data_IF_884555867821
#
_entry.id   IF_884555867821
#
_cell.length_a   1.000
_cell.length_b   1.000
_cell.length_c   1.000
_cell.angle_alpha   90.00
_cell.angle_beta   90.00
_cell.angle_gamma   90.00
#
_symmetry.space_group_name_H-M   'P 1'
#
loop_
_entity.id
_entity.type
_entity.pdbx_description
1 polymer ?
#
# COMPACT_ATOMS: atom_id res chain seq x y z
N UNK A 1 8.16 20.16 -8.73
CA UNK A 1 8.35 19.04 -7.64
C UNK A 1 6.41 19.03 -7.87
N UNK A 2 5.94 17.75 -8.07
CA UNK A 2 4.06 17.10 -8.17
C UNK A 2 3.70 16.64 -7.06
N UNK A 3 4.75 15.57 -5.95
CA UNK A 3 4.43 14.95 -4.99
C UNK A 3 5.43 15.02 -3.90
N UNK A 4 5.07 15.37 -2.69
CA UNK A 4 6.09 14.80 -1.42
C UNK A 4 5.41 13.94 -0.49
N UNK A 5 6.60 13.31 0.25
CA UNK A 5 6.09 12.02 1.04
C UNK A 5 6.94 12.39 1.91
N UNK A 6 6.18 12.05 3.31
CA UNK A 6 6.50 11.64 4.42
C UNK A 6 6.24 13.30 5.73
N UNK A 7 5.20 13.91 4.87
CA UNK A 7 4.74 15.27 5.00
C UNK A 7 3.40 14.60 6.02
N UNK A 8 3.33 14.75 7.48
CA UNK A 8 1.99 13.82 7.72
C UNK A 8 1.44 14.89 8.70
N UNK A 9 2.01 16.15 8.91
CA UNK A 9 0.28 16.82 9.92
C UNK A 9 0.04 17.73 8.74
N UNK A 10 -1.26 17.81 9.49
CA UNK A 10 -2.13 18.98 8.77
C UNK A 10 -1.29 20.34 8.53
N UNK A 11 -1.02 20.89 9.71
CA UNK A 11 0.15 22.22 9.67
C UNK A 11 0.09 22.27 8.15
N UNK A 12 1.37 21.25 8.91
CA UNK A 12 2.53 21.08 7.75
C UNK A 12 2.34 21.21 5.91
N UNK A 13 0.94 19.99 5.90
CA UNK A 13 0.68 20.00 4.42
C UNK A 13 0.38 21.19 3.87
N UNK A 14 -0.55 21.59 4.70
CA UNK A 14 -1.32 23.27 4.23
C UNK A 14 -0.36 24.15 4.24
N UNK A 15 1.27 24.63 4.61
CA UNK A 15 1.95 25.16 4.60
C UNK A 15 2.39 24.62 3.67
N UNK A 16 2.78 23.36 3.11
CA UNK A 16 3.22 23.38 1.58
C UNK A 16 2.68 23.34 0.17
N UNK A 17 0.97 23.41 0.33
CA UNK A 17 0.20 23.35 -0.46
C UNK A 17 0.09 25.00 -0.69
N UNK A 18 -0.04 25.65 0.12
CA UNK A 18 0.39 27.81 0.32
C UNK A 18 1.33 27.93 -0.44
N UNK A 19 2.67 27.04 -0.70
CA UNK A 19 3.50 27.52 -1.77
C UNK A 19 3.16 27.53 -3.32
N UNK A 20 2.27 26.30 -3.55
CA UNK A 20 1.82 25.46 -4.62
C UNK A 20 1.12 27.65 -5.59
N UNK A 21 0.82 28.61 -4.70
CA UNK A 21 -0.10 29.90 -4.70
C UNK A 21 1.38 30.20 -5.75
N UNK A 22 2.06 30.33 -5.27
CA UNK A 22 3.79 31.23 -5.94
C UNK A 22 4.34 30.54 -7.18
N UNK A 23 3.92 28.74 -7.58
CA UNK A 23 4.31 28.50 -8.61
C UNK A 23 3.53 28.77 -9.85
N UNK A 24 4.79 28.24 -11.22
CA UNK A 24 3.96 29.02 -12.51
C UNK A 24 2.68 27.95 -12.66
N UNK A 25 2.72 26.54 -12.52
CA UNK A 25 1.53 26.12 -12.99
C UNK A 25 0.14 25.84 -11.89
N UNK A 26 0.38 25.96 -10.80
CA UNK A 26 -0.59 26.49 -9.34
C UNK A 26 -1.07 24.77 -9.62
N UNK A 27 -0.61 23.37 -10.07
CA UNK A 27 -1.12 22.39 -9.78
C UNK A 27 -0.80 21.56 -7.97
N UNK A 28 -1.97 21.55 -7.75
CA UNK A 28 -1.65 21.51 -6.31
C UNK A 28 -0.60 19.90 -5.94
N UNK A 29 -0.20 19.63 -4.58
CA UNK A 29 0.79 18.73 -4.40
C UNK A 29 -0.05 17.82 -3.86
N UNK A 30 0.82 16.58 -4.13
CA UNK A 30 -0.13 15.11 -3.91
C UNK A 30 1.17 14.70 -2.85
N UNK A 31 0.39 14.45 -1.41
CA UNK A 31 1.09 13.96 -0.36
C UNK A 31 0.65 12.59 -0.38
N UNK A 32 1.91 11.73 -0.19
CA UNK A 32 1.81 10.08 0.39
C UNK A 32 2.76 9.55 1.57
N UNK A 33 2.52 8.58 2.09
CA UNK A 33 3.10 7.90 3.32
C UNK A 33 2.48 6.65 3.33
N UNK A 34 3.49 5.65 4.62
CA UNK A 34 3.34 4.57 4.52
C UNK A 34 2.31 4.73 5.86
N UNK A 35 0.90 4.22 4.85
CA UNK A 35 -0.36 3.92 5.84
C UNK A 35 -0.42 2.56 5.87
N UNK A 36 0.35 2.01 6.34
CA UNK A 36 0.22 0.02 6.21
C UNK A 36 -0.45 -0.32 7.22
N UNK A 37 -0.48 -0.04 8.27
CA UNK A 37 -1.44 -0.84 9.32
C UNK A 37 -2.00 0.32 10.24
N UNK A 38 -2.07 1.74 9.74
CA UNK A 38 -3.09 2.61 10.80
C UNK A 38 -2.27 3.83 10.44
N UNK A 39 -2.82 4.95 10.56
CA UNK A 39 -2.39 5.99 11.08
C UNK A 39 -2.03 6.77 12.19
N UNK A 40 -3.49 7.05 12.77
CA UNK A 40 -3.08 7.73 14.37
C UNK A 40 -3.40 6.15 14.77
N UNK A 41 -4.51 6.02 14.66
CA UNK A 41 -5.03 4.08 15.46
C UNK A 41 -3.61 3.31 14.84
N UNK A 42 -2.91 2.52 15.74
CA UNK A 42 -2.20 1.66 15.16
C UNK A 42 -2.89 0.35 15.04
N UNK A 43 -2.90 -0.56 14.41
CA UNK A 43 -3.06 -1.63 14.18
C UNK A 43 -2.41 -2.80 14.08
N UNK A 44 -2.94 -4.50 14.07
CA UNK A 44 -1.76 -5.19 14.26
C UNK A 44 -1.12 -5.01 12.53
N UNK A 45 0.51 -5.57 12.46
CA UNK A 45 1.16 -5.58 11.32
C UNK A 45 -0.21 -6.58 10.54
N UNK A 46 0.47 -5.99 9.34
CA UNK A 46 -0.24 -7.19 7.59
C UNK A 46 -0.74 -8.70 7.84
N UNK A 47 0.38 -8.94 8.07
CA UNK A 47 0.61 -10.56 8.43
C UNK A 47 -0.22 -10.85 9.71
N UNK A 48 0.26 -10.47 10.99
CA UNK A 48 -1.10 -10.36 11.91
C UNK A 48 -2.59 -10.24 11.71
N UNK A 49 -2.67 -9.22 10.92
CA UNK A 49 -4.17 -9.17 10.15
C UNK A 49 -4.97 -10.43 9.39
N UNK A 50 -3.68 -10.98 8.38
CA UNK A 50 -4.08 -11.88 7.56
C UNK A 50 -4.11 -13.29 8.27
N UNK A 51 -3.25 -13.20 9.36
CA UNK A 51 -3.37 -14.43 10.62
C UNK A 51 -4.95 -14.87 11.27
N UNK A 52 -5.70 -13.49 10.96
CA UNK A 52 -6.71 -13.65 11.67
C UNK A 52 -8.26 -14.99 10.63
N UNK A 53 -7.43 -14.42 9.18
CA UNK A 53 -8.46 -15.60 7.87
C UNK A 53 -9.87 -14.58 8.09
N UNK A 54 -10.19 -13.12 8.56
CA UNK A 54 -11.10 -12.45 8.75
C UNK A 54 -11.06 -11.03 7.54
N UNK A 55 -11.42 -11.03 6.26
CA UNK A 55 -11.47 -9.61 5.29
C UNK A 55 -12.23 -8.61 5.88
N UNK A 56 -12.67 -9.01 6.44
CA UNK A 56 -14.12 -7.51 7.25
C UNK A 56 -12.82 -6.93 8.59
N UNK A 57 -12.62 -7.81 8.82
CA UNK A 57 -11.24 -6.64 10.11
C UNK A 57 -10.68 -5.92 8.85
N UNK A 58 -9.72 -6.41 7.77
CA UNK A 58 -8.57 -6.25 6.88
C UNK A 58 -9.33 -5.05 6.58
N UNK A 59 -10.51 -4.99 6.25
CA UNK A 59 -10.91 -3.97 5.14
C UNK A 59 -11.60 -2.64 6.22
N UNK A 60 -12.25 -3.21 7.39
CA UNK A 60 -12.64 -2.32 8.68
C UNK A 60 -11.52 -1.27 9.38
N UNK A 61 -9.95 -2.37 9.46
CA UNK A 61 -8.57 -1.49 9.68
C UNK A 61 -7.52 -0.28 8.56
N UNK A 62 -8.28 -0.81 7.13
CA UNK A 62 -7.98 0.13 6.20
C UNK A 62 -8.76 0.83 6.42
N UNK A 63 -10.05 1.03 6.43
CA UNK A 63 -10.86 2.05 6.03
C UNK A 63 -11.27 3.45 7.31
N UNK A 64 -10.37 2.81 8.44
CA UNK A 64 -10.23 3.87 9.44
C UNK A 64 -8.87 4.68 9.47
N UNK A 65 -7.95 3.81 9.08
CA UNK A 65 -6.57 4.38 8.73
C UNK A 65 -6.69 5.23 7.31
N UNK A 66 -7.48 5.20 6.54
CA UNK A 66 -7.59 6.02 5.43
C UNK A 66 -8.63 7.38 5.57
N UNK A 67 -9.42 7.23 6.52
CA UNK A 67 -10.31 8.31 7.21
C UNK A 67 -9.49 8.93 8.28
N UNK A 68 -8.25 8.55 8.99
CA UNK A 68 -7.54 9.01 9.47
C UNK A 68 -6.50 10.39 9.07
N UNK A 69 -6.24 9.28 7.69
CA UNK A 69 -4.96 9.93 7.33
C UNK A 69 -5.07 10.57 5.56
N UNK A 70 -6.68 10.86 5.46
CA UNK A 70 -7.56 12.23 4.54
C UNK A 70 -7.77 12.96 5.71
N UNK A 71 -8.51 12.88 7.23
CA UNK A 71 -8.79 13.92 7.69
C UNK A 71 -7.50 15.02 8.24
N UNK A 72 -5.69 14.26 7.65
CA UNK A 72 -4.31 15.12 8.13
C UNK A 72 -4.13 15.43 6.74
N UNK A 73 -4.85 15.31 5.46
CA UNK A 73 -4.32 15.85 4.31
C UNK A 73 -3.54 14.69 3.22
N UNK A 74 -3.35 13.79 4.14
CA UNK A 74 -2.65 12.86 2.52
C UNK A 74 -3.81 12.56 1.72
N UNK A 75 -3.36 12.10 0.38
CA UNK A 75 -3.73 11.95 -0.80
C UNK A 75 -4.00 10.32 -0.73
N UNK A 76 -2.57 9.70 -0.80
CA UNK A 76 -2.38 8.39 -1.22
C UNK A 76 -1.45 7.71 -0.25
N UNK A 77 -1.75 5.99 0.47
CA UNK A 77 -0.66 5.54 1.23
C UNK A 77 -0.20 4.48 0.49
N UNK A 78 1.18 4.21 0.39
CA UNK A 78 2.36 2.97 -0.23
C UNK A 78 1.95 2.04 0.52
N UNK A 79 0.40 1.53 0.29
CA UNK A 79 -0.26 0.33 0.63
C UNK A 79 -1.44 -0.19 -0.42
N UNK A 80 -1.88 -1.32 -0.80
CA UNK A 80 -1.22 -2.78 0.17
C UNK A 80 0.17 -3.49 -0.59
N UNK A 81 0.89 -3.49 0.50
CA UNK A 81 2.15 -4.37 0.54
C UNK A 81 1.41 -6.01 -0.22
N UNK A 82 1.96 -6.44 -1.26
CA UNK A 82 1.10 -8.16 -1.55
C UNK A 82 2.88 -8.73 -2.14
N UNK A 83 3.55 -8.79 -1.78
CA UNK A 83 4.78 -9.81 -1.96
C UNK A 83 4.20 -10.98 -1.27
N UNK A 84 4.37 -11.84 -2.05
CA UNK A 84 4.82 -13.00 -1.27
C UNK A 84 5.65 -13.19 -0.78
N UNK A 85 5.87 -13.66 0.79
CA UNK A 85 6.95 -13.79 1.00
C UNK A 85 7.24 -15.74 1.66
N UNK A 86 7.87 -16.84 1.27
CA UNK A 86 8.17 -18.11 1.35
C UNK A 86 9.53 -17.77 2.36
N UNK A 87 10.26 -16.94 2.91
CA UNK A 87 11.98 -16.87 3.54
C UNK A 87 11.02 -16.01 4.55
N UNK A 88 11.07 -16.29 5.53
CA UNK A 88 10.89 -16.13 7.23
C UNK A 88 12.27 -14.86 7.40
N UNK A 89 13.20 -15.14 6.87
CA UNK A 89 14.45 -14.73 7.26
C UNK A 89 14.61 -12.97 6.50
N UNK A 90 13.66 -12.83 5.84
CA UNK A 90 13.15 -11.41 5.02
C UNK A 90 12.60 -10.33 6.12
N UNK A 91 13.73 -9.51 6.20
CA UNK A 91 12.97 -8.40 7.25
C UNK A 91 11.67 -7.76 7.31
N UNK A 92 10.78 -7.74 5.57
CA UNK A 92 10.11 -7.37 6.00
C UNK A 92 8.49 -8.33 5.63
N UNK A 93 9.03 -8.80 5.97
CA UNK A 93 7.90 -10.60 6.19
C UNK A 93 6.58 -9.82 6.80
N UNK A 94 6.64 -8.92 7.77
CA UNK A 94 5.61 -8.23 8.92
C UNK A 94 4.46 -7.32 7.82
N UNK A 95 5.40 -6.66 6.91
CA UNK A 95 4.24 -5.80 5.86
C UNK A 95 3.28 -6.18 4.62
N UNK A 96 3.84 -7.24 4.61
CA UNK A 96 3.07 -8.29 3.75
C UNK A 96 1.85 -9.61 4.51
N UNK A 97 0.98 -9.99 3.77
CA UNK A 97 0.07 -10.93 3.91
C UNK A 97 0.23 -12.41 4.30
N UNK A 98 1.56 -12.91 3.88
CA UNK A 98 2.58 -14.13 4.00
C UNK A 98 2.72 -14.57 2.63
N UNK A 99 2.73 -15.97 2.64
CA UNK A 99 2.86 -16.94 1.58
C UNK A 99 1.83 -17.47 0.36
N UNK A 100 1.02 -17.32 1.20
CA UNK A 100 -0.39 -17.98 0.55
C UNK A 100 -0.96 -17.17 -0.72
N UNK A 101 -0.79 -17.44 -2.13
CA UNK A 101 -0.75 -16.29 -3.65
C UNK A 101 -2.77 -16.00 -3.46
N UNK A 102 -3.21 -16.98 -2.48
CA UNK A 102 -5.13 -16.87 -2.43
C UNK A 102 -5.54 -15.98 -1.80
N UNK A 103 -5.27 -15.72 -0.58
CA UNK A 103 -5.46 -14.86 0.34
C UNK A 103 -4.93 -13.43 0.48
N UNK A 104 -3.32 -13.36 -0.15
CA UNK A 104 -2.87 -12.51 0.03
C UNK A 104 -3.25 -11.45 -1.22
N UNK A 105 -4.38 -12.01 -3.12
CA UNK A 105 -5.01 -11.64 -3.46
C UNK A 105 -6.35 -11.45 -3.02
N UNK A 106 -6.67 -11.42 -2.37
CA UNK A 106 -8.54 -11.40 -1.50
C UNK A 106 -8.25 -10.34 -0.80
N UNK A 107 -6.92 -10.19 0.43
CA UNK A 107 -7.12 -9.27 1.11
C UNK A 107 -6.31 -7.74 0.74
N UNK A 108 -5.67 -7.84 -0.62
CA UNK A 108 -4.72 -6.81 -1.06
C UNK A 108 -6.39 -6.28 -1.85
N UNK A 109 -6.91 -6.61 -2.48
CA UNK A 109 -8.00 -6.33 -3.53
C UNK A 109 -9.33 -6.00 -2.33
N UNK A 110 -9.41 -6.24 -1.35
CA UNK A 110 -10.35 -6.18 0.42
C UNK A 110 -9.78 -4.26 0.84
N UNK A 111 -8.57 -4.23 0.99
CA UNK A 111 -7.54 -3.29 1.15
C UNK A 111 -7.71 -1.65 0.28
N UNK A 112 -7.03 -2.45 -1.07
CA UNK A 112 -7.26 -1.38 -2.10
C UNK A 112 -9.06 -0.84 -2.21
N UNK A 113 -10.25 -1.58 -1.85
CA UNK A 113 -11.42 -1.14 -2.19
C UNK A 113 -11.70 -0.01 -0.50
N UNK A 114 -11.04 -0.61 0.18
CA UNK A 114 -11.38 0.12 1.82
C UNK A 114 -11.43 1.15 1.84
N UNK A 115 -9.53 1.08 1.21
CA UNK A 115 -8.46 2.84 1.76
C UNK A 115 -9.22 3.89 0.30
N UNK A 116 -9.86 3.74 -0.82
CA UNK A 116 -10.05 4.31 -1.83
C UNK A 116 -11.68 4.39 -1.88
N UNK A 117 -12.37 4.19 -1.08
CA UNK A 117 -14.29 3.97 -0.60
C UNK A 117 -14.39 3.92 -2.38
N UNK A 118 -16.02 4.21 -2.36
CA UNK A 118 -16.59 4.15 -3.75
C UNK A 118 -16.13 5.49 -4.70
N UNK A 119 -15.35 6.27 -4.53
CA UNK A 119 -15.11 6.99 -5.10
C UNK A 119 -13.78 8.13 -4.66
N UNK A 120 -12.07 8.03 -4.95
CA UNK A 120 -11.48 8.67 -5.09
C UNK A 120 -11.41 9.99 -5.17
N UNK A 121 -12.37 10.62 -5.31
CA UNK A 121 -12.78 12.03 -4.93
C UNK A 121 -13.41 12.56 -3.79
N UNK A 122 -13.72 11.59 -3.07
CA UNK A 122 -14.48 11.66 -1.60
C UNK A 122 -12.94 12.30 -0.90
N UNK A 123 -13.51 12.97 0.33
CA UNK A 123 -12.88 14.03 0.98
C UNK A 123 -12.23 13.04 2.07
N UNK A 124 -12.83 11.85 2.14
CA UNK A 124 -12.35 10.32 3.36
C UNK A 124 -11.34 9.72 2.82
N UNK A 125 -11.33 9.85 1.27
CA UNK A 125 -10.77 8.53 0.53
C UNK A 125 -9.02 8.74 0.35
N UNK A 126 -8.09 7.96 0.52
CA UNK A 126 -6.70 7.74 -0.20
C UNK A 126 -6.30 7.08 -1.17
N UNK A 127 -6.03 7.37 -2.03
CA UNK A 127 -5.04 6.49 -3.10
C UNK A 127 -4.43 5.21 -2.85
N UNK A 128 -4.65 3.82 -2.98
CA UNK A 128 -3.97 2.68 -3.00
C UNK A 128 -2.59 2.81 -3.86
N UNK A 129 -1.53 2.82 -3.60
CA UNK A 129 -0.33 2.05 -3.76
C UNK A 129 0.07 0.61 -3.73
N UNK A 130 -0.33 -0.12 -4.48
CA UNK A 130 0.29 -1.87 -4.33
C UNK A 130 1.25 -1.80 -4.62
N UNK A 131 2.44 -2.43 -3.88
CA UNK A 131 3.64 -2.26 -3.86
C UNK A 131 4.20 -4.04 -3.48
N UNK A 132 5.64 -4.34 -4.05
CA UNK A 132 6.49 -3.80 -5.11
C UNK A 132 6.72 -4.83 -6.02
N UNK A 133 6.18 -3.70 -7.58
CA UNK A 133 5.85 -4.78 -8.47
C UNK A 133 7.53 -5.19 -8.94
N UNK A 134 7.98 -5.66 -9.28
CA UNK A 134 7.45 -7.52 -8.40
C UNK A 134 8.55 -8.24 -8.18
N UNK A 135 8.12 -9.16 -7.07
CA UNK A 135 8.93 -10.46 -6.71
C UNK A 135 10.12 -9.83 -5.57
N UNK A 136 10.09 -8.86 -5.03
CA UNK A 136 10.42 -8.38 -3.99
C UNK A 136 10.93 -9.54 -2.97
N UNK A 137 9.51 -10.09 -2.79
CA UNK A 137 10.03 -10.72 -1.08
C UNK A 137 10.27 -11.96 -1.50
N UNK A 138 10.67 -12.01 -2.71
CA UNK A 138 11.51 -13.21 -3.36
C UNK A 138 12.48 -13.63 -3.65
N UNK A 139 13.12 -12.45 -2.90
CA UNK A 139 15.05 -12.18 -3.03
C UNK A 139 15.89 -13.69 -2.18
N UNK A 140 16.73 -13.84 -2.85
CA UNK A 140 17.62 -14.55 -2.73
C UNK A 140 18.15 -15.01 -1.04
N UNK A 141 17.65 -16.21 0.17
CA UNK A 141 18.45 -16.48 1.10
C UNK A 141 17.69 -15.45 2.04
N UNK A 142 16.21 -14.71 1.40
CA UNK A 142 15.48 -13.89 2.41
C UNK A 142 16.47 -12.41 2.68
N UNK A 143 17.27 -12.16 1.60
CA UNK A 143 18.42 -10.90 1.84
C UNK A 143 17.48 -10.06 1.24
N UNK A 144 17.69 -8.81 1.81
CA UNK A 144 16.78 -7.53 1.33
C UNK A 144 17.89 -6.53 0.41
N UNK A 145 17.06 -6.51 -0.78
CA UNK A 145 17.46 -6.31 -2.08
C UNK A 145 18.35 -6.93 -2.85
N UNK A 146 18.60 -8.41 -2.57
CA UNK A 146 19.47 -9.29 -3.02
C UNK A 146 18.30 -9.74 -4.48
N UNK A 147 18.85 -10.56 -5.29
CA UNK A 147 18.53 -11.09 -6.68
C UNK A 147 17.56 -12.04 -6.36
N UNK A 148 16.85 -12.19 -7.64
CA UNK A 148 15.35 -13.04 -7.68
C UNK A 148 15.77 -13.55 -8.61
N UNK A 149 15.90 -15.50 -9.14
CA UNK A 149 15.92 -15.92 -9.73
C UNK A 149 14.45 -17.20 -9.97
N UNK A 150 13.83 -17.34 -10.56
CA UNK A 150 12.35 -18.00 -10.85
C UNK A 150 11.77 -18.17 -12.30
N UNK A 151 11.86 -19.47 -12.26
CA UNK A 151 10.75 -19.43 -13.47
C UNK A 151 9.84 -18.91 -14.14
N UNK A 152 8.79 -18.27 -15.44
CA UNK A 152 8.09 -17.76 -15.74
C UNK A 152 6.85 -18.37 -14.98
N UNK A 153 6.39 -19.73 -14.77
CA UNK A 153 5.07 -20.26 -14.65
C UNK A 153 4.97 -20.02 -13.40
N UNK A 154 6.49 -19.94 -12.46
CA UNK A 154 5.87 -19.66 -10.85
C UNK A 154 5.92 -18.61 -10.80
N UNK A 155 6.47 -17.44 -11.27
CA UNK A 155 6.30 -15.77 -11.60
C UNK A 155 4.62 -15.39 -11.52
N UNK A 156 4.07 -16.43 -12.42
CA UNK A 156 2.51 -15.76 -12.85
C UNK A 156 1.74 -16.72 -11.94
N UNK A 157 2.12 -17.82 -11.38
CA UNK A 157 1.32 -18.36 -10.46
C UNK A 157 0.69 -18.08 -9.14
N UNK A 158 2.17 -17.89 -8.66
CA UNK A 158 2.17 -17.85 -7.31
C UNK A 158 2.42 -16.00 -6.98
N UNK A 159 3.65 -15.40 -7.67
CA UNK A 159 3.62 -14.22 -7.20
C UNK A 159 3.13 -12.47 -7.93
N UNK A 160 2.54 -12.74 -8.97
CA UNK A 160 2.06 -11.93 -9.93
C UNK A 160 0.06 -11.87 -9.87
N UNK A 161 -0.51 -12.78 -8.99
CA UNK A 161 -1.62 -13.00 -9.10
C UNK A 161 -2.27 -11.52 -7.87
N UNK A 162 -1.63 -11.21 -6.83
CA UNK A 162 -1.84 -10.31 -5.93
C UNK A 162 -1.49 -8.89 -6.36
N UNK A 163 -1.12 -8.38 -7.21
CA UNK A 163 -0.86 -7.44 -8.10
C UNK A 163 -2.36 -7.00 -9.64
N UNK A 164 -2.16 -7.98 -9.83
CA UNK A 164 -4.00 -8.30 -10.55
C UNK A 164 -4.56 -8.23 -9.58
N UNK A 165 -5.24 -8.94 -8.71
CA UNK A 165 -5.87 -8.36 -7.70
C UNK A 165 -6.01 -7.30 -7.11
N UNK A 166 -5.45 -6.34 -7.19
CA UNK A 166 -5.43 -5.11 -6.26
C UNK A 166 -5.57 -4.51 -7.75
N UNK A 167 -5.11 -4.44 -8.68
CA UNK A 167 -5.52 -3.60 -10.11
C UNK A 167 -7.00 -3.66 -10.52
N UNK A 168 -7.47 -5.15 -10.52
CA UNK A 168 -9.03 -5.29 -10.86
C UNK A 168 -9.68 -4.78 -9.42
N UNK A 169 -9.21 -4.66 -8.42
CA UNK A 169 -9.94 -3.74 -7.61
C UNK A 169 -9.91 -1.96 -7.80
N UNK A 170 -8.95 -1.85 -8.81
CA UNK A 170 -9.33 -0.25 -8.56
C UNK A 170 -8.08 0.52 -8.53
N UNK A 171 -7.19 -0.36 -7.63
CA UNK A 171 -6.08 0.67 -7.17
C UNK A 171 -5.19 1.80 -7.97
N UNK A 172 -4.92 2.97 -7.68
CA UNK A 172 -4.86 3.97 -8.24
C UNK A 172 -3.24 4.31 -8.77
N UNK A 173 -2.80 3.41 -8.02
CA UNK A 173 -1.01 3.20 -8.02
C UNK A 173 -0.80 2.07 -7.98
N UNK A 174 0.79 1.82 -8.50
CA UNK A 174 1.69 0.97 -8.57
C UNK A 174 2.80 1.10 -8.32
N UNK A 175 3.75 0.89 -7.25
CA UNK A 175 5.17 1.17 -6.59
C UNK A 175 6.04 0.05 -7.20
N UNK A 176 6.96 0.17 -8.35
CA UNK A 176 7.83 -0.74 -8.79
C UNK A 176 8.84 -0.67 -7.98
N UNK A 177 9.32 -2.33 -8.10
CA UNK A 177 10.28 -2.38 -6.64
C UNK A 177 11.66 -1.94 -7.37
N UNK A 178 12.68 -2.37 -6.25
CA UNK A 178 13.94 -1.78 -6.46
C UNK A 178 14.86 -3.10 -6.76
#
# INVERSE_FOLDING_TARGET
>A
VGAIFNTVTRPDIRAMQDQVRHSRLKIPLFHAYDVAHGHRTIFPISLGLAASWDPEVVARSARISALEASADGLDMSFSPMVDITRDARWGRVSEGFGEDTYLTSLLSGVMVRAYQGSNLAAPDSIMAAVKHFALYGAAEGGRDYNTVDMSLPRMFQDYLPPYKAAVDAGAGAVMVSL
#
